data_IF_906178677485
#
_entry.id   IF_906178677485
#
_cell.length_a   1.000
_cell.length_b   1.000
_cell.length_c   1.000
_cell.angle_alpha   90.00
_cell.angle_beta   90.00
_cell.angle_gamma   90.00
#
_symmetry.space_group_name_H-M   'P 1'
#
loop_
_entity.id
_entity.type
_entity.pdbx_description
1 polymer ?
#
# COMPACT_ATOMS: atom_id res chain seq x y z
N UNK A 1 44.49 -20.75 7.60
CA UNK A 1 43.45 -21.33 8.12
C UNK A 1 43.38 -23.09 7.46
N UNK A 2 43.59 -24.02 7.39
CA UNK A 2 43.44 -25.19 6.34
C UNK A 2 41.91 -25.04 5.76
N UNK A 3 42.06 -25.90 4.60
CA UNK A 3 40.88 -25.83 3.66
C UNK A 3 39.88 -26.99 4.47
N UNK A 4 40.68 -28.15 5.00
CA UNK A 4 40.12 -28.89 5.40
C UNK A 4 39.61 -28.68 7.03
N UNK A 5 39.75 -27.86 7.59
CA UNK A 5 39.00 -27.10 8.67
C UNK A 5 38.04 -26.79 8.46
N UNK A 6 38.03 -25.48 7.27
CA UNK A 6 37.13 -24.85 7.03
C UNK A 6 35.76 -25.49 6.04
N UNK A 7 36.30 -26.88 5.82
CA UNK A 7 34.84 -27.90 5.25
C UNK A 7 34.68 -29.04 6.28
N UNK A 8 35.07 -29.33 7.44
CA UNK A 8 35.10 -29.51 8.71
C UNK A 8 33.74 -28.38 9.83
N UNK A 9 33.78 -26.92 9.65
CA UNK A 9 33.06 -26.43 10.35
C UNK A 9 32.20 -26.41 9.67
N UNK A 10 32.04 -26.15 8.33
CA UNK A 10 31.14 -25.83 6.92
C UNK A 10 29.76 -27.29 7.41
N UNK A 11 30.63 -28.58 7.32
CA UNK A 11 29.94 -29.88 7.94
C UNK A 11 29.26 -29.47 9.01
N UNK A 12 30.17 -29.44 10.28
CA UNK A 12 29.68 -29.17 11.31
C UNK A 12 28.50 -28.16 11.59
N UNK A 13 28.04 -27.22 10.94
CA UNK A 13 27.10 -26.20 10.96
C UNK A 13 25.62 -26.87 9.85
N UNK A 14 26.38 -27.32 8.88
CA UNK A 14 25.02 -27.81 8.03
C UNK A 14 24.42 -28.96 8.68
N UNK A 15 25.13 -29.91 9.53
CA UNK A 15 24.26 -30.69 10.89
C UNK A 15 23.92 -29.83 12.06
N UNK A 16 24.08 -28.59 12.62
CA UNK A 16 23.66 -27.83 13.37
C UNK A 16 22.71 -27.52 13.04
N UNK A 17 22.31 -27.51 12.03
CA UNK A 17 20.99 -26.62 11.30
C UNK A 17 19.97 -27.68 11.49
N UNK A 18 19.03 -27.46 11.96
CA UNK A 18 17.53 -28.27 12.99
C UNK A 18 17.25 -28.66 11.20
N UNK A 19 16.82 -30.11 11.09
CA UNK A 19 16.55 -30.63 10.24
C UNK A 19 14.91 -30.19 9.91
N UNK A 20 14.67 -29.08 9.72
CA UNK A 20 13.40 -29.10 9.47
C UNK A 20 12.71 -29.70 7.86
N UNK A 21 13.23 -30.56 7.89
CA UNK A 21 12.35 -32.28 7.11
C UNK A 21 10.86 -31.95 7.25
N UNK A 22 9.97 -30.96 8.60
CA UNK A 22 9.16 -30.48 8.64
C UNK A 22 8.75 -28.92 8.54
N UNK A 23 9.30 -28.62 6.80
CA UNK A 23 8.37 -27.44 6.46
C UNK A 23 7.25 -27.64 6.64
N UNK A 24 7.39 -26.10 8.21
CA UNK A 24 5.88 -26.29 8.46
C UNK A 24 4.99 -25.58 6.92
N UNK A 25 4.08 -26.54 7.08
CA UNK A 25 3.00 -26.64 5.75
C UNK A 25 3.46 -25.28 4.78
N UNK A 26 4.18 -25.60 3.77
CA UNK A 26 4.33 -24.26 2.84
C UNK A 26 2.91 -23.30 2.81
N UNK A 27 2.88 -22.24 3.41
CA UNK A 27 1.60 -21.25 3.38
C UNK A 27 1.35 -21.29 2.19
N UNK A 28 0.29 -21.64 1.66
CA UNK A 28 -0.62 -22.09 0.01
C UNK A 28 -0.60 -20.74 -0.63
N UNK A 29 -0.73 -20.51 -1.73
CA UNK A 29 -0.61 -19.77 -2.48
C UNK A 29 -1.42 -18.64 -2.56
N UNK A 30 -2.65 -19.95 -2.64
CA UNK A 30 -4.25 -19.31 -2.72
C UNK A 30 -4.90 -18.36 -1.36
N UNK A 31 -3.72 -19.45 0.08
CA UNK A 31 -4.04 -18.40 0.97
C UNK A 31 -3.61 -17.18 1.18
N UNK A 32 -2.48 -17.07 0.65
CA UNK A 32 -1.43 -15.60 0.59
C UNK A 32 -2.10 -14.94 -0.11
N UNK A 33 -2.77 -15.04 -1.37
CA UNK A 33 -3.68 -14.37 -2.35
C UNK A 33 -4.92 -13.61 -1.60
N UNK A 34 -5.52 -14.67 -1.03
CA UNK A 34 -6.62 -14.42 -0.16
C UNK A 34 -6.56 -13.23 0.61
N UNK A 35 -5.09 -13.38 1.79
CA UNK A 35 -4.83 -12.76 2.72
C UNK A 35 -4.72 -11.16 2.33
N UNK A 36 -4.13 -11.13 1.06
CA UNK A 36 -3.51 -10.11 0.24
C UNK A 36 -4.78 -9.06 -0.34
N UNK A 37 -6.06 -9.85 0.05
CA UNK A 37 -6.93 -8.90 -1.07
C UNK A 37 -7.89 -8.20 0.50
N UNK A 38 -7.18 -9.20 1.70
CA UNK A 38 -8.55 -9.13 2.58
C UNK A 38 -9.81 -9.31 2.96
N UNK A 39 -9.65 -10.58 2.30
CA UNK A 39 -10.79 -11.68 2.49
C UNK A 39 -10.09 -12.63 3.63
N UNK A 40 -9.50 -12.66 4.00
CA UNK A 40 -9.23 -13.34 4.90
C UNK A 40 -7.76 -12.86 5.86
N UNK A 41 -8.16 -13.36 7.09
CA UNK A 41 -6.88 -12.68 8.10
C UNK A 41 -5.90 -14.28 8.02
N UNK A 42 -4.35 -13.85 8.36
CA UNK A 42 -3.85 -14.69 8.78
C UNK A 42 -3.91 -15.20 10.05
N UNK A 43 -3.81 -16.06 10.35
CA UNK A 43 -3.72 -17.07 11.82
C UNK A 43 -2.89 -16.69 12.42
N UNK A 44 -2.46 -16.47 13.50
CA UNK A 44 -0.50 -16.26 14.05
C UNK A 44 0.52 -17.47 13.95
N UNK A 45 -0.02 -18.21 13.93
CA UNK A 45 0.77 -19.66 13.47
C UNK A 45 1.57 -19.47 11.70
N UNK A 46 0.68 -18.95 10.50
CA UNK A 46 0.76 -17.65 9.11
C UNK A 46 1.51 -16.99 9.37
N UNK A 47 1.23 -16.23 10.51
CA UNK A 47 2.16 -14.77 10.89
C UNK A 47 3.67 -15.09 11.24
N UNK A 48 3.76 -15.94 11.90
CA UNK A 48 5.07 -16.42 12.79
C UNK A 48 5.81 -16.82 11.71
N UNK A 49 5.30 -17.98 10.98
CA UNK A 49 6.27 -18.54 9.32
C UNK A 49 6.10 -17.34 8.32
N UNK A 50 5.59 -16.45 8.30
CA UNK A 50 6.08 -15.36 7.47
C UNK A 50 7.01 -14.58 8.02
N UNK A 51 7.42 -14.43 9.36
CA UNK A 51 8.66 -13.74 10.13
C UNK A 51 9.97 -14.46 10.35
N UNK A 52 9.49 -15.33 10.34
CA UNK A 52 10.45 -16.65 10.39
C UNK A 52 11.41 -17.13 9.33
N UNK A 53 10.57 -17.12 8.09
CA UNK A 53 11.26 -17.90 7.00
C UNK A 53 11.26 -16.72 6.26
N UNK A 54 12.36 -16.70 5.32
CA UNK A 54 12.85 -15.60 4.44
C UNK A 54 12.22 -16.16 2.92
N UNK A 55 12.05 -17.33 3.04
CA UNK A 55 11.30 -17.81 1.31
C UNK A 55 10.19 -17.19 1.40
N UNK A 56 9.37 -17.61 2.14
CA UNK A 56 7.78 -16.94 2.30
C UNK A 56 7.83 -15.57 2.52
N UNK A 57 8.43 -14.57 2.95
CA UNK A 57 8.56 -13.34 2.94
C UNK A 57 8.45 -12.94 1.12
N UNK A 58 9.73 -13.58 0.54
CA UNK A 58 9.86 -13.43 -1.16
C UNK A 58 8.54 -13.86 -1.73
N UNK A 59 8.21 -15.09 -1.96
CA UNK A 59 7.06 -15.27 -2.36
C UNK A 59 5.72 -14.25 -1.91
N UNK A 60 5.02 -13.73 -0.69
CA UNK A 60 4.51 -12.93 -0.46
C UNK A 60 4.85 -11.56 -1.07
N UNK A 61 6.12 -11.17 -1.04
CA UNK A 61 6.34 -10.04 -2.07
C UNK A 61 5.96 -10.19 -3.21
N UNK A 62 6.03 -11.35 -4.05
CA UNK A 62 6.20 -11.50 -5.28
C UNK A 62 4.65 -11.54 -5.87
N UNK A 63 3.92 -11.80 -5.34
CA UNK A 63 2.30 -12.02 -5.29
C UNK A 63 1.71 -10.95 -5.16
N UNK A 64 2.02 -10.15 -4.45
CA UNK A 64 1.64 -8.29 -4.38
C UNK A 64 2.52 -7.95 -4.81
N UNK A 65 3.67 -8.06 -5.73
CA UNK A 65 3.66 -6.85 -7.09
C UNK A 65 3.33 -7.44 -8.23
N UNK A 66 3.04 -8.84 -8.50
CA UNK A 66 2.26 -9.09 -9.86
C UNK A 66 0.50 -8.98 -9.54
N UNK A 67 0.12 -8.63 -8.51
CA UNK A 67 -0.88 -8.07 -8.08
C UNK A 67 -0.78 -6.12 -8.81
N UNK A 68 -0.35 -5.87 -8.27
CA UNK A 68 0.00 -4.67 -8.28
C UNK A 68 -0.24 -4.19 -9.74
N UNK A 69 0.75 -4.72 -10.31
CA UNK A 69 1.15 -4.92 -11.92
C UNK A 69 -0.45 -5.18 -12.67
N UNK A 70 -0.95 -6.62 -12.39
CA UNK A 70 -2.51 -6.51 -13.19
C UNK A 70 -2.89 -5.68 -12.67
N UNK A 71 -2.94 -4.87 -11.86
CA UNK A 71 -4.32 -4.02 -11.29
C UNK A 71 -4.10 -2.82 -12.30
N UNK A 72 -2.61 -2.27 -12.13
CA UNK A 72 -1.88 -0.82 -13.18
C UNK A 72 -2.15 -1.30 -14.63
N UNK A 73 -1.83 -2.58 -14.99
CA UNK A 73 -2.99 -2.80 -16.65
C UNK A 73 -4.10 -2.61 -16.47
N UNK A 74 -5.07 -3.17 -15.64
CA UNK A 74 -6.66 -2.61 -15.78
C UNK A 74 -6.56 -1.50 -15.46
N UNK A 75 -6.01 -0.70 -15.02
CA UNK A 75 -6.14 1.12 -14.72
C UNK A 75 -5.54 1.80 -16.42
N UNK A 76 -4.79 1.25 -16.26
CA UNK A 76 -4.04 1.61 -17.98
C UNK A 76 -5.37 1.25 -18.91
N UNK A 77 -5.81 0.09 -19.16
CA UNK A 77 -6.66 -0.12 -19.85
C UNK A 77 -8.15 0.92 -19.97
N UNK A 78 -8.66 1.23 -18.83
CA UNK A 78 -9.66 2.14 -18.32
C UNK A 78 -9.52 3.19 -18.90
N UNK A 79 -8.12 3.56 -18.98
CA UNK A 79 -7.35 5.02 -19.80
C UNK A 79 -7.22 5.77 -18.32
N UNK A 80 -7.21 5.21 -17.14
CA UNK A 80 -6.49 5.47 -15.67
C UNK A 80 -5.36 6.89 -15.83
N UNK A 81 -5.13 8.15 -15.66
CA UNK A 81 -4.24 8.78 -15.15
C UNK A 81 -3.65 8.26 -13.93
N UNK A 82 -2.95 7.91 -13.60
CA UNK A 82 -1.74 7.55 -11.88
C UNK A 82 -1.54 8.87 -11.79
N UNK A 83 -1.26 10.01 -12.00
CA UNK A 83 -0.67 11.15 -11.79
C UNK A 83 -1.84 12.46 -11.60
N UNK A 84 -1.84 12.56 -10.85
CA UNK A 84 -3.20 13.94 -10.09
C UNK A 84 -1.82 15.65 -10.36
N UNK A 85 -2.32 16.10 -10.84
CA UNK A 85 -1.99 17.30 -11.14
C UNK A 85 -3.12 18.24 -10.70
N UNK A 86 -2.33 18.97 -9.34
CA UNK A 86 -3.19 19.83 -8.71
C UNK A 86 -3.17 21.39 -9.37
N UNK A 87 -4.61 22.08 -10.30
CA UNK A 87 -4.32 23.32 -10.52
C UNK A 87 -4.50 24.53 -10.21
N UNK A 88 -4.70 24.36 -8.83
CA UNK A 88 -5.30 25.82 -7.95
C UNK A 88 -3.86 26.25 -7.27
N UNK A 89 -3.79 27.79 -7.64
CA UNK A 89 -2.75 28.14 -6.30
C UNK A 89 -3.70 28.41 -4.93
N UNK A 90 -3.42 27.41 -3.78
CA UNK A 90 -4.08 27.18 -2.77
C UNK A 90 -3.42 27.98 -1.75
N UNK A 91 -4.12 29.45 -1.32
CA UNK A 91 -3.83 30.26 -0.07
C UNK A 91 -4.44 29.22 0.79
N UNK A 92 -3.85 29.18 2.30
CA UNK A 92 -4.87 28.80 3.40
C UNK A 92 -5.87 29.42 3.31
N UNK A 93 -6.97 28.12 3.28
CA UNK A 93 -8.61 28.34 3.43
C UNK A 93 -9.53 27.56 4.59
N UNK A 94 -10.24 28.12 5.21
CA UNK A 94 -11.07 27.39 6.19
C UNK A 94 -12.00 26.44 5.56
N UNK A 95 -12.27 26.32 4.33
CA UNK A 95 -13.06 25.57 3.65
C UNK A 95 -12.57 24.10 2.62
N UNK A 96 -13.43 23.07 2.30
CA UNK A 96 -12.95 22.16 2.38
C UNK A 96 -12.43 22.44 0.77
N UNK A 97 -11.29 21.97 0.42
CA UNK A 97 -10.90 21.98 -0.94
C UNK A 97 -10.90 20.88 -1.78
N UNK A 98 -11.48 20.70 -2.90
CA UNK A 98 -12.00 19.85 -3.75
C UNK A 98 -10.74 19.81 -4.85
N UNK A 99 -10.13 18.90 -4.90
CA UNK A 99 -8.96 18.89 -6.38
C UNK A 99 -9.86 17.66 -6.72
N UNK A 100 -9.69 17.89 -7.92
CA UNK A 100 -10.59 17.20 -9.08
C UNK A 100 -9.60 16.65 -9.80
N UNK A 101 -9.35 15.43 -9.89
CA UNK A 101 -8.08 14.84 -10.33
C UNK A 101 -8.39 13.84 -11.19
N UNK A 102 -9.34 13.03 -11.65
CA UNK A 102 -9.57 12.56 -13.05
C UNK A 102 -11.47 12.20 -12.81
N UNK A 103 -11.93 12.24 -13.56
CA UNK A 103 -13.31 11.39 -14.04
C UNK A 103 -13.56 9.96 -12.76
N UNK A 104 -12.67 9.31 -12.57
CA UNK A 104 -13.20 8.09 -11.93
C UNK A 104 -12.43 8.84 -10.55
N UNK A 105 -11.93 9.72 -9.92
CA UNK A 105 -11.27 9.83 -8.82
C UNK A 105 -11.66 12.22 -8.05
N UNK A 106 -12.17 11.95 -7.00
CA UNK A 106 -12.25 13.20 -6.50
C UNK A 106 -11.25 13.11 -5.53
N UNK A 107 -10.50 13.68 -5.40
CA UNK A 107 -9.79 13.76 -3.49
C UNK A 107 -10.18 15.63 -2.86
N UNK A 108 -10.59 15.23 -1.95
CA UNK A 108 -11.25 16.57 -0.56
C UNK A 108 -9.94 16.53 0.51
N UNK A 109 -9.84 18.07 0.86
CA UNK A 109 -9.24 18.02 1.90
C UNK A 109 -10.12 18.82 3.10
N UNK A 110 -10.03 18.88 4.02
CA UNK A 110 -10.76 19.17 5.12
C UNK A 110 -10.22 19.67 6.17
N UNK A 111 -10.33 21.05 6.49
CA UNK A 111 -9.62 21.48 7.52
C UNK A 111 -10.74 21.30 8.92
N UNK A 112 -9.97 20.69 9.93
CA UNK A 112 -10.92 20.44 11.31
C UNK A 112 -10.62 21.64 12.03
N UNK A 113 -10.37 21.91 12.03
CA UNK A 113 -10.15 23.08 13.32
C UNK A 113 -10.27 24.46 12.05
N UNK A 114 -10.44 26.11 13.32
CA UNK A 114 -10.17 27.12 12.18
C UNK A 114 -8.76 27.93 12.33
N UNK A 115 -7.80 27.10 12.95
CA UNK A 115 -6.38 27.40 12.55
C UNK A 115 -6.40 27.09 11.66
N UNK A 116 -6.48 25.75 10.83
CA UNK A 116 -5.79 25.00 9.60
C UNK A 116 -4.92 24.18 9.86
N UNK A 117 -4.55 23.49 11.00
CA UNK A 117 -3.61 22.59 11.67
C UNK A 117 -4.06 21.09 11.44
N UNK A 118 -5.42 21.02 12.07
CA UNK A 118 -6.10 19.58 11.63
C UNK A 118 -6.73 19.49 10.76
N UNK A 119 -6.31 18.91 9.94
CA UNK A 119 -6.84 18.11 8.53
C UNK A 119 -7.60 16.63 7.99
N UNK A 120 -8.35 16.34 7.55
CA UNK A 120 -8.95 15.00 7.06
C UNK A 120 -8.70 15.26 5.60
N UNK A 121 -8.38 14.12 4.86
CA UNK A 121 -7.97 13.93 3.66
C UNK A 121 -9.27 12.94 3.58
N UNK A 122 -10.16 13.11 2.63
CA UNK A 122 -11.43 12.16 1.88
C UNK A 122 -10.93 12.28 0.62
N UNK A 123 -11.31 10.81 -0.14
CA UNK A 123 -11.27 9.98 -1.28
C UNK A 123 -12.72 9.45 -2.04
N UNK A 124 -12.69 10.36 -2.96
CA UNK A 124 -13.99 9.51 -3.65
C UNK A 124 -13.44 8.79 -4.79
N UNK A 125 -13.95 7.70 -5.22
CA UNK A 125 -13.63 7.18 -6.15
C UNK A 125 -15.09 5.72 -7.32
N UNK A 126 -15.22 6.28 -8.41
CA UNK A 126 -16.01 5.77 -8.78
C UNK A 126 -16.52 5.24 -9.29
N UNK A 127 -17.82 3.72 -9.20
CA UNK A 127 -17.99 2.71 -9.19
C UNK A 127 -17.11 1.82 -9.89
N UNK A 128 -16.87 2.39 -11.11
CA UNK A 128 -15.75 1.39 -12.02
C UNK A 128 -14.52 1.38 -11.70
N UNK A 129 -14.50 2.30 -10.57
CA UNK A 129 -12.69 2.06 -10.22
C UNK A 129 -12.79 1.00 -9.18
N UNK A 130 -14.15 1.08 -8.05
CA UNK A 130 -14.20 0.29 -6.94
C UNK A 130 -14.25 -1.48 -7.33
N UNK A 131 -14.88 -1.37 -8.18
CA UNK A 131 -14.71 -2.93 -9.04
C UNK A 131 -13.46 -3.15 -8.89
N UNK A 132 -12.25 -2.47 -9.23
CA UNK A 132 -11.20 -3.09 -9.52
C UNK A 132 -10.07 -2.58 -8.69
N UNK A 133 -10.52 -2.50 -7.24
CA UNK A 133 -9.88 -2.02 -6.20
C UNK A 133 -9.81 -3.55 -5.15
N UNK A 134 -9.76 -4.63 -5.64
CA UNK A 134 -9.68 -5.46 -4.75
C UNK A 134 -8.48 -5.47 -3.54
N UNK A 135 -7.50 -4.98 -3.40
CA UNK A 135 -6.42 -5.19 -2.58
C UNK A 135 -6.53 -3.40 -1.72
N UNK A 136 -7.42 -2.61 -2.42
CA UNK A 136 -7.61 -1.36 -1.66
C UNK A 136 -6.30 -0.41 -2.78
N UNK A 137 -5.99 0.43 -2.00
CA UNK A 137 -5.37 1.69 -2.45
C UNK A 137 -4.53 2.59 -1.59
N UNK A 138 -3.48 3.44 -2.35
CA UNK A 138 -3.07 4.06 -1.92
C UNK A 138 -2.17 5.48 -2.49
N UNK A 139 -2.99 6.72 -1.83
CA UNK A 139 -2.83 8.21 -2.36
C UNK A 139 -1.09 8.55 -2.10
N UNK A 140 -0.26 8.48 -2.69
CA UNK A 140 0.71 9.59 -2.60
C UNK A 140 1.69 10.64 -2.93
N UNK A 141 2.07 11.83 -2.71
CA UNK A 141 2.56 12.10 -3.82
C UNK A 141 3.99 12.24 -4.48
N UNK A 142 4.26 12.76 -5.30
CA UNK A 142 6.19 12.87 -5.76
C UNK A 142 7.39 12.59 -4.73
N UNK A 143 6.50 13.19 -3.90
CA UNK A 143 7.69 13.26 -2.59
C UNK A 143 7.78 11.94 -2.23
N UNK A 144 6.85 10.99 -1.80
CA UNK A 144 6.75 10.23 -1.61
C UNK A 144 6.11 9.61 -0.57
N UNK A 145 5.31 10.91 0.05
CA UNK A 145 4.83 10.60 1.45
C UNK A 145 3.50 10.40 0.78
N UNK A 146 3.29 9.89 1.85
CA UNK A 146 1.65 8.57 1.96
C UNK A 146 0.60 9.72 2.56
N UNK A 147 -0.45 9.83 2.18
CA UNK A 147 -1.71 10.63 2.22
C UNK A 147 -2.57 9.79 2.21
N UNK A 148 -3.02 8.51 2.01
CA UNK A 148 -4.06 8.33 2.34
C UNK A 148 -3.55 6.71 1.88
N UNK A 149 -4.02 5.61 2.61
CA UNK A 149 -3.86 3.99 2.30
C UNK A 149 -5.54 2.98 2.97
N UNK A 150 -5.83 2.09 2.35
CA UNK A 150 -6.94 1.58 2.74
C UNK A 150 -7.73 0.73 1.73
N UNK A 151 -8.95 0.04 1.97
CA UNK A 151 -10.23 -0.29 1.27
C UNK A 151 -11.27 0.92 1.29
N UNK A 152 -12.13 0.99 -0.03
CA UNK A 152 -12.93 2.29 0.50
C UNK A 152 -13.88 1.43 0.92
N UNK A 153 -15.07 2.07 1.62
CA UNK A 153 -16.41 1.48 1.91
C UNK A 153 -17.20 0.67 0.41
N UNK A 154 -18.42 0.83 0.84
CA UNK A 154 -19.38 0.66 -0.24
C UNK A 154 -19.52 1.79 -0.84
N UNK A 155 -19.26 3.07 -0.22
CA UNK A 155 -19.84 4.12 -1.27
C UNK A 155 -18.73 4.61 -2.35
N UNK A 156 -17.24 3.77 -2.06
CA UNK A 156 -16.11 4.08 -2.57
C UNK A 156 -15.74 5.40 -1.97
N UNK A 157 -15.87 5.51 -0.62
CA UNK A 157 -15.55 6.47 -0.05
C UNK A 157 -13.84 5.99 1.07
N UNK A 158 -12.93 6.69 1.00
CA UNK A 158 -11.60 6.83 2.22
C UNK A 158 -11.27 7.78 2.87
N UNK A 159 -11.71 7.59 4.38
CA UNK A 159 -10.85 8.42 4.60
C UNK A 159 -10.15 8.58 6.10
N UNK A 160 -8.92 9.16 6.26
CA UNK A 160 -7.65 9.44 6.90
C UNK A 160 -7.53 10.66 7.41
N UNK A 161 -7.21 11.22 8.69
CA UNK A 161 -6.31 12.17 9.43
C UNK A 161 -5.25 12.39 8.69
N UNK A 162 -4.99 13.45 8.79
CA UNK A 162 -3.26 14.12 8.33
C UNK A 162 -2.53 14.18 9.25
N UNK A 163 -1.77 13.49 9.49
CA UNK A 163 -1.01 13.63 10.47
C UNK A 163 0.47 13.46 10.63
N UNK A 164 0.81 14.96 9.49
CA UNK A 164 1.45 15.48 9.23
C UNK A 164 1.72 17.48 9.72
N UNK A 165 3.12 17.96 10.07
CA UNK A 165 2.87 18.92 10.70
C UNK A 165 2.19 20.28 9.71
N UNK A 166 2.99 19.77 8.52
CA UNK A 166 2.71 20.80 7.13
C UNK A 166 1.22 20.78 7.03
N UNK A 167 0.45 21.70 6.57
CA UNK A 167 -0.87 21.73 5.66
C UNK A 167 -0.75 21.17 4.53
N UNK A 168 -1.28 20.01 4.12
CA UNK A 168 -1.83 19.08 2.74
C UNK A 168 -1.95 20.53 2.15
N UNK A 169 -2.23 21.67 1.87
CA UNK A 169 -2.45 22.20 0.76
C UNK A 169 -1.28 23.32 0.54
N UNK A 170 -0.38 23.21 1.63
CA UNK A 170 1.57 23.54 1.16
C UNK A 170 2.04 22.48 0.14
N UNK A 171 1.62 21.56 0.71
CA UNK A 171 2.43 19.78 0.57
C UNK A 171 2.03 20.23 -1.48
N UNK A 172 0.81 20.46 -1.36
CA UNK A 172 0.15 20.56 -2.94
C UNK A 172 1.03 21.48 -3.73
N UNK A 173 1.25 22.32 -3.04
CA UNK A 173 2.33 23.57 -4.30
C UNK A 173 3.40 22.78 -4.67
N UNK A 174 4.11 22.59 -3.68
CA UNK A 174 5.38 21.66 -4.16
C UNK A 174 5.73 19.75 -4.82
N UNK A 175 4.42 19.12 -4.54
CA UNK A 175 4.33 17.69 -4.70
C UNK A 175 2.83 17.86 -5.27
N UNK A 176 2.95 16.68 -6.51
CA UNK A 176 1.70 16.30 -7.43
C UNK A 176 1.48 14.71 -6.54
N UNK A 177 -0.31 14.75 -7.19
CA UNK A 177 -0.78 13.35 -6.09
C UNK A 177 -0.56 12.40 -7.23
N UNK A 178 -0.24 11.18 -6.61
CA UNK A 178 -0.13 9.94 -7.19
C UNK A 178 -1.45 9.13 -6.50
N UNK A 179 -2.20 8.22 -7.42
CA UNK A 179 -2.74 6.60 -6.88
C UNK A 179 -2.03 5.93 -7.43
N UNK A 180 -1.88 4.75 -6.27
CA UNK A 180 -1.65 3.17 -6.63
C UNK A 180 -2.37 2.15 -6.24
N UNK A 181 -2.26 0.98 -6.41
CA UNK A 181 -3.03 -0.08 -5.87
C UNK A 181 -2.02 -0.36 -4.90
N UNK A 182 -2.75 -0.89 -3.88
CA UNK A 182 -2.14 -1.36 -2.81
C UNK A 182 -1.42 -2.44 -3.04
#
# INVERSE_FOLDING_TARGET
MHPETRKRLLAALLAAQPDTGEHPQALDEARLRQALTGTVELSPAEQALLLHDPSARQRLYALRDAQRARQYLIWKRLGMATQVSYLAAADVTDHPVTIDTHPHLTVKVFPLDAEGTRWTIFLKVSETLQETLLSGLRLLDSGGLLWLIGQVDADGELSMDWAHAESPLQRLHHYELRIEPR
#
